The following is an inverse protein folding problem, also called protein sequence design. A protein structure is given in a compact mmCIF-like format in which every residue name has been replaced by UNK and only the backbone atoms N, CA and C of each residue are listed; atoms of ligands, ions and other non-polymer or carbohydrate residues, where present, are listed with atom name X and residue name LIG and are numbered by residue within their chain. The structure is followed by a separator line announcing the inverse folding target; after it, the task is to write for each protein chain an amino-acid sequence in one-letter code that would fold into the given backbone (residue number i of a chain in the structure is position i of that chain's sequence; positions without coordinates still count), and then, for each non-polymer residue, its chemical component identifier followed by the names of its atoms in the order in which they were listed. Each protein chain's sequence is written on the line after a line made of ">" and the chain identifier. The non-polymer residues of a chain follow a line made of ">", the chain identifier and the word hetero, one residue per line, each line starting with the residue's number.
data_IF_189330120709
#
_entry.id   IF_189330120709
#
_cell.length_a   1.000
_cell.length_b   1.000
_cell.length_c   1.000
_cell.angle_alpha   90.00
_cell.angle_beta   90.00
_cell.angle_gamma   90.00
#
_symmetry.space_group_name_H-M   'P 1'
#
loop_
_entity.id
_entity.type
_entity.pdbx_description
1 polymer ?
#
# COMPACT_ATOMS: atom_id res chain seq x y z
N UNK A 1 55.64 55.78 -27.99
CA UNK A 1 54.24 56.89 -28.20
C UNK A 1 53.21 56.15 -27.30
N UNK A 2 53.02 56.26 -26.05
CA UNK A 2 52.42 55.38 -24.53
C UNK A 2 51.32 56.79 -24.77
N UNK A 3 50.00 55.75 -25.12
CA UNK A 3 48.36 56.17 -25.00
C UNK A 3 48.16 55.93 -23.52
N UNK A 4 48.20 57.44 -22.72
CA UNK A 4 47.58 57.86 -21.74
C UNK A 4 46.28 57.46 -21.69
N UNK A 5 45.41 56.50 -20.78
CA UNK A 5 43.97 56.08 -20.71
C UNK A 5 43.38 57.26 -20.30
N UNK A 6 42.36 57.94 -20.81
CA UNK A 6 41.87 59.02 -20.43
C UNK A 6 41.02 59.03 -19.09
N UNK A 7 41.47 59.95 -18.23
CA UNK A 7 40.72 60.14 -16.94
C UNK A 7 39.47 59.94 -16.54
N UNK A 8 38.35 60.41 -17.65
CA UNK A 8 37.51 60.44 -17.44
C UNK A 8 36.91 58.44 -17.45
N UNK A 9 37.31 57.26 -18.22
CA UNK A 9 37.46 56.13 -18.27
C UNK A 9 37.42 55.61 -16.55
N UNK A 10 38.76 56.30 -16.26
CA UNK A 10 39.25 55.95 -15.14
C UNK A 10 38.09 55.67 -14.05
N UNK A 11 37.61 57.14 -13.99
CA UNK A 11 36.97 57.40 -13.27
C UNK A 11 35.36 56.93 -13.48
N UNK A 12 35.07 56.30 -14.16
CA UNK A 12 34.13 55.62 -14.54
C UNK A 12 34.17 53.97 -13.82
N UNK A 13 35.62 53.53 -14.80
CA UNK A 13 35.69 52.50 -14.35
C UNK A 13 35.83 51.79 -12.34
N UNK A 14 36.70 52.75 -11.88
CA UNK A 14 36.30 53.12 -10.19
C UNK A 14 34.74 52.64 -9.70
N UNK A 15 34.06 53.92 -9.98
CA UNK A 15 32.50 53.93 -9.81
C UNK A 15 32.39 52.41 -10.13
N UNK A 16 32.49 51.68 -10.90
CA UNK A 16 31.60 50.49 -11.64
C UNK A 16 32.11 48.98 -10.61
N UNK A 17 33.57 49.88 -9.97
CA UNK A 17 34.16 48.55 -8.96
C UNK A 17 33.32 49.40 -7.60
N UNK A 18 32.83 50.09 -7.67
CA UNK A 18 32.36 50.49 -5.96
C UNK A 18 30.90 50.16 -5.41
N UNK A 19 30.46 49.68 -7.10
CA UNK A 19 28.96 49.28 -6.78
C UNK A 19 28.81 47.55 -6.37
N UNK A 20 28.23 46.98 -5.46
CA UNK A 20 28.34 45.58 -5.15
C UNK A 20 27.57 44.84 -6.44
N UNK A 21 27.86 43.98 -6.94
CA UNK A 21 27.24 43.31 -8.08
C UNK A 21 26.91 41.55 -7.81
N UNK A 22 27.07 41.21 -6.33
CA UNK A 22 26.33 39.93 -5.70
C UNK A 22 25.89 40.84 -4.47
N UNK A 23 24.56 40.41 -4.17
CA UNK A 23 23.97 40.40 -2.30
C UNK A 23 23.77 38.84 -2.67
N UNK A 24 24.34 38.15 -1.27
CA UNK A 24 23.98 37.13 -0.68
C UNK A 24 23.49 37.43 0.62
N UNK A 25 21.94 36.99 0.74
CA UNK A 25 21.21 37.19 1.69
C UNK A 25 21.54 35.80 2.47
N UNK A 26 22.33 35.60 3.84
CA UNK A 26 22.86 34.60 4.62
C UNK A 26 21.71 34.65 6.09
N UNK A 27 20.54 35.16 6.21
CA UNK A 27 19.81 34.97 7.06
C UNK A 27 19.24 33.94 6.79
N UNK A 28 18.80 32.75 8.18
CA UNK A 28 18.66 31.70 8.24
C UNK A 28 17.13 31.56 8.02
N UNK A 29 17.31 30.46 6.91
CA UNK A 29 15.63 30.08 6.34
C UNK A 29 14.80 29.57 7.06
N UNK A 30 13.45 29.98 7.22
CA UNK A 30 12.29 29.57 7.96
C UNK A 30 12.07 28.72 7.95
N UNK A 31 12.10 27.38 8.87
CA UNK A 31 11.83 26.41 8.93
C UNK A 31 10.25 25.66 8.02
N UNK A 32 9.73 26.85 7.54
CA UNK A 32 8.59 26.65 7.21
C UNK A 32 8.10 27.62 6.30
N UNK A 33 7.90 27.67 5.05
CA UNK A 33 7.42 28.60 4.30
C UNK A 33 5.96 29.14 4.77
N UNK A 34 5.76 30.24 4.63
CA UNK A 34 4.61 30.76 4.31
C UNK A 34 3.59 30.48 3.35
N UNK A 35 4.07 29.90 2.84
CA UNK A 35 2.76 29.22 1.65
C UNK A 35 1.99 28.12 1.82
N UNK A 36 0.63 27.85 1.87
CA UNK A 36 -0.43 26.95 2.79
C UNK A 36 0.36 25.21 1.94
N UNK A 37 -0.17 24.42 2.65
CA UNK A 37 0.20 23.45 1.76
C UNK A 37 -0.20 23.05 0.22
N UNK A 38 0.23 23.10 -0.41
CA UNK A 38 -0.62 23.21 -2.25
C UNK A 38 -0.92 21.55 -1.97
N UNK A 39 -2.04 21.58 -2.28
CA UNK A 39 -2.75 20.09 -2.97
C UNK A 39 -1.69 19.21 -3.44
N UNK A 40 -1.11 18.27 -3.58
CA UNK A 40 -0.06 17.40 -4.09
C UNK A 40 -1.23 16.89 -4.84
N UNK A 41 -0.83 16.83 -6.52
CA UNK A 41 -1.94 15.82 -7.10
C UNK A 41 -1.08 14.53 -7.61
N UNK A 42 -1.51 13.38 -6.65
CA UNK A 42 -1.20 12.02 -5.99
C UNK A 42 -1.87 11.51 -5.77
N UNK A 43 -1.48 10.05 -5.71
CA UNK A 43 -2.40 9.10 -4.82
C UNK A 43 -2.70 9.48 -3.36
N UNK A 44 -4.16 9.25 -3.34
CA UNK A 44 -4.59 9.65 -2.05
C UNK A 44 -3.90 8.46 -0.73
N UNK A 45 -3.40 8.95 0.09
CA UNK A 45 -2.86 7.98 1.35
C UNK A 45 -3.54 6.73 1.32
N UNK A 46 -3.18 5.86 0.86
CA UNK A 46 -3.70 4.05 1.00
C UNK A 46 -4.33 4.15 2.05
N UNK A 47 -5.58 3.70 1.65
CA UNK A 47 -6.56 3.15 2.71
C UNK A 47 -6.02 1.74 3.68
N UNK A 48 -6.39 1.90 5.17
CA UNK A 48 -5.45 1.09 6.29
C UNK A 48 -6.16 0.00 5.63
N UNK A 49 -7.26 -0.74 4.95
CA UNK A 49 -7.84 -1.51 4.85
C UNK A 49 -6.37 -2.62 3.52
N UNK A 50 -6.27 -1.56 2.81
CA UNK A 50 -5.60 -1.70 1.72
C UNK A 50 -3.96 -2.20 1.75
N UNK A 51 -3.65 -1.29 2.90
CA UNK A 51 -2.40 -1.94 3.87
C UNK A 51 -2.17 -3.12 4.30
N UNK A 52 -3.60 -3.57 5.15
CA UNK A 52 -3.43 -4.79 6.07
C UNK A 52 -3.41 -5.92 4.72
N UNK A 53 -4.42 -5.41 4.01
CA UNK A 53 -4.19 -6.29 2.90
C UNK A 53 -2.86 -6.96 2.39
N UNK A 54 -1.90 -5.63 1.85
CA UNK A 54 -1.01 -6.07 1.49
C UNK A 54 0.62 -6.81 2.31
N UNK A 55 0.14 -6.37 3.76
CA UNK A 55 0.98 -6.93 5.16
C UNK A 55 0.54 -8.10 5.06
N UNK A 56 -0.79 -8.65 5.02
CA UNK A 56 -1.33 -9.99 5.11
C UNK A 56 -0.68 -10.98 3.82
N UNK A 57 -0.89 -10.69 2.65
CA UNK A 57 -0.20 -11.28 1.14
C UNK A 57 1.38 -11.55 1.33
N UNK A 58 1.96 -10.15 2.10
CA UNK A 58 3.46 -10.08 2.01
C UNK A 58 3.80 -11.60 3.49
N UNK A 59 2.72 -11.72 4.80
CA UNK A 59 3.37 -12.54 5.64
C UNK A 59 2.59 -14.17 5.08
N UNK A 60 1.55 -13.91 4.37
CA UNK A 60 1.46 -15.50 3.75
C UNK A 60 2.54 -15.75 2.79
N UNK A 61 2.89 -15.37 2.20
CA UNK A 61 4.00 -15.26 0.98
C UNK A 61 5.61 -16.05 2.07
N UNK A 62 6.00 -14.95 2.73
CA UNK A 62 6.65 -15.83 4.09
C UNK A 62 6.31 -16.59 4.45
N UNK A 63 5.46 -17.61 5.23
CA UNK A 63 5.16 -18.33 5.74
C UNK A 63 5.16 -19.55 4.90
N UNK A 64 4.75 -19.41 3.56
CA UNK A 64 5.46 -20.64 2.33
C UNK A 64 7.02 -21.34 2.61
N UNK A 65 7.76 -20.14 3.12
CA UNK A 65 9.42 -20.72 2.90
C UNK A 65 9.72 -21.58 3.92
N UNK A 66 9.07 -21.50 5.32
CA UNK A 66 9.87 -22.64 5.95
C UNK A 66 9.19 -24.68 5.47
N UNK A 67 8.11 -24.73 5.19
CA UNK A 67 7.79 -25.92 4.98
C UNK A 67 8.52 -26.29 3.21
N UNK A 68 8.26 -25.26 2.21
CA UNK A 68 9.37 -25.53 1.24
C UNK A 68 10.54 -25.74 1.59
N UNK A 69 11.21 -25.34 2.35
CA UNK A 69 12.55 -25.67 2.57
C UNK A 69 12.86 -26.98 3.52
N UNK A 70 12.10 -27.22 4.19
CA UNK A 70 11.54 -28.67 4.77
C UNK A 70 11.87 -29.92 4.10
N UNK A 71 10.92 -29.56 2.96
CA UNK A 71 10.39 -30.74 1.77
C UNK A 71 11.82 -30.79 1.23
N UNK A 72 12.25 -29.61 0.82
CA UNK A 72 13.74 -29.56 0.35
C UNK A 72 15.00 -30.20 0.83
N UNK A 73 14.92 -30.02 2.00
CA UNK A 73 15.76 -30.39 2.98
C UNK A 73 15.69 -32.21 3.27
N UNK A 74 14.39 -32.80 2.83
CA UNK A 74 13.72 -34.21 2.88
C UNK A 74 14.26 -34.69 1.95
N UNK A 75 14.08 -34.13 0.41
CA UNK A 75 14.31 -34.68 -0.62
C UNK A 75 15.98 -34.61 -0.87
N UNK A 76 16.69 -33.38 -0.60
CA UNK A 76 18.28 -33.44 -0.54
C UNK A 76 19.17 -34.80 0.28
N UNK A 77 18.59 -35.03 1.13
CA UNK A 77 18.76 -35.90 3.01
C UNK A 77 18.40 -37.81 2.26
N UNK A 78 17.25 -37.58 1.00
CA UNK A 78 16.80 -38.83 0.94
C UNK A 78 17.80 -39.60 -0.44
N UNK A 79 19.17 -38.83 -0.96
CA UNK A 79 19.49 -38.73 -2.18
C UNK A 79 17.83 -39.33 -3.25
N UNK A 80 17.32 -38.96 -3.26
CA UNK A 80 16.17 -38.91 -4.00
C UNK A 80 15.56 -40.53 -4.72
N UNK A 81 14.32 -40.49 -4.62
CA UNK A 81 13.60 -41.96 -4.90
C UNK A 81 12.82 -42.31 -4.08
N UNK A 82 11.83 -42.01 -2.84
CA UNK A 82 10.56 -42.90 -2.36
C UNK A 82 9.31 -42.12 -3.23
N UNK A 83 8.22 -42.43 -3.90
CA UNK A 83 7.35 -41.88 -4.10
C UNK A 83 6.45 -41.31 -3.42
N UNK A 84 6.73 -42.42 -2.28
CA UNK A 84 5.73 -42.54 -1.08
C UNK A 84 5.94 -41.06 0.01
N UNK A 85 7.19 -40.86 0.31
CA UNK A 85 7.53 -39.86 0.68
C UNK A 85 7.04 -38.57 -0.29
N UNK A 86 7.22 -38.40 -1.70
CA UNK A 86 6.86 -37.26 -2.29
C UNK A 86 5.47 -36.83 -2.18
N UNK A 87 4.67 -38.43 -2.06
CA UNK A 87 3.22 -38.39 -2.46
C UNK A 87 2.67 -37.91 -0.83
N UNK A 88 3.32 -38.02 0.61
CA UNK A 88 3.16 -37.42 1.66
C UNK A 88 3.26 -35.82 1.92
N UNK A 89 4.70 -35.08 1.28
CA UNK A 89 4.78 -34.22 1.84
C UNK A 89 4.01 -33.38 0.95
N UNK A 90 3.57 -33.47 -0.56
CA UNK A 90 2.68 -32.92 -1.42
C UNK A 90 1.22 -32.70 -0.26
N UNK A 91 0.70 -34.29 0.14
CA UNK A 91 -0.44 -34.30 0.72
C UNK A 91 -0.49 -33.44 1.48
N UNK A 92 0.80 -33.29 2.18
CA UNK A 92 0.61 -33.02 4.08
C UNK A 92 0.02 -31.56 4.49
N UNK A 93 0.09 -30.76 2.85
CA UNK A 93 -0.42 -29.39 3.20
C UNK A 93 -1.64 -29.32 2.53
N UNK A 94 -2.20 -29.86 1.95
CA UNK A 94 -3.60 -29.77 1.51
C UNK A 94 -4.71 -30.62 2.46
N UNK A 95 -4.49 -31.68 2.78
CA UNK A 95 -4.16 -32.29 4.02
C UNK A 95 -5.15 -31.46 5.24
N UNK A 96 -3.85 -30.75 5.60
CA UNK A 96 -4.41 -29.26 7.31
C UNK A 96 -4.95 -28.57 6.42
N UNK A 97 -4.70 -27.47 4.55
CA UNK A 97 -5.49 -26.98 4.58
C UNK A 97 -7.04 -26.80 4.43
N UNK A 98 -7.54 -28.03 3.63
CA UNK A 98 -8.76 -28.05 3.77
C UNK A 98 -9.60 -27.92 5.01
N UNK A 99 -9.33 -28.58 5.99
CA UNK A 99 -10.12 -28.18 7.26
C UNK A 99 -10.41 -26.75 7.99
N UNK A 100 -9.19 -26.27 8.09
CA UNK A 100 -8.62 -25.11 8.43
C UNK A 100 -9.42 -24.03 7.37
N UNK A 101 -9.51 -24.12 6.08
CA UNK A 101 -10.52 -23.14 5.35
C UNK A 101 -12.10 -23.80 5.34
N UNK A 102 -12.03 -24.89 5.76
CA UNK A 102 -13.37 -25.15 5.96
C UNK A 102 -14.41 -24.78 7.35
N UNK A 103 -13.32 -24.84 8.29
CA UNK A 103 -13.49 -24.10 9.75
C UNK A 103 -13.49 -22.53 9.24
N UNK A 104 -12.44 -21.83 8.95
CA UNK A 104 -12.81 -20.49 8.40
C UNK A 104 -13.10 -19.77 8.02
N UNK A 105 -14.62 -20.84 6.56
CA UNK A 105 -15.59 -20.34 5.98
C UNK A 105 -16.56 -20.29 6.57
N UNK A 106 -16.88 -21.38 8.09
CA UNK A 106 -17.87 -21.44 8.96
C UNK A 106 -17.96 -20.17 9.46
N UNK A 107 -16.59 -19.94 10.47
CA UNK A 107 -17.06 -18.85 10.73
C UNK A 107 -16.77 -17.71 10.57
N UNK A 108 -16.47 -17.30 9.14
CA UNK A 108 -17.10 -16.46 7.96
C UNK A 108 -18.61 -15.79 7.79
N UNK A 109 -19.30 -17.54 8.04
CA UNK A 109 -20.60 -16.95 7.58
C UNK A 109 -21.60 -16.76 8.93
N UNK A 110 -20.95 -16.80 9.85
CA UNK A 110 -21.66 -16.16 11.31
C UNK A 110 -21.52 -15.11 11.48
N UNK A 111 -20.39 -13.90 11.12
CA UNK A 111 -20.38 -12.52 11.49
C UNK A 111 -21.38 -12.17 11.17
N UNK A 112 -22.22 -10.75 11.77
CA UNK A 112 -22.69 -10.15 12.13
C UNK A 112 -22.64 -9.33 10.61
N UNK A 113 -24.22 -8.99 10.14
CA UNK A 113 -23.91 -8.14 9.02
C UNK A 113 -23.24 -6.77 9.43
N UNK A 114 -22.32 -6.31 8.50
CA UNK A 114 -21.90 -5.14 9.17
C UNK A 114 -22.44 -3.53 9.05
N UNK A 115 -22.55 -3.02 10.05
CA UNK A 115 -23.15 -1.69 10.45
C UNK A 115 -22.74 -1.00 9.44
N UNK A 116 -23.98 -0.47 8.37
CA UNK A 116 -23.13 0.49 7.43
C UNK A 116 -23.77 2.13 7.52
N UNK A 117 -23.11 3.18 7.95
CA UNK A 117 -23.56 4.48 7.85
C UNK A 117 -23.72 4.92 6.92
N UNK A 118 -24.68 5.35 6.41
CA UNK A 118 -24.74 5.84 5.30
C UNK A 118 -25.51 7.59 5.33
N UNK A 119 -24.66 9.08 4.97
CA UNK A 119 -25.51 9.59 5.02
C UNK A 119 -26.17 10.53 3.90
N UNK A 120 -27.31 10.18 3.93
CA UNK A 120 -27.50 11.03 2.70
C UNK A 120 -28.04 12.29 3.03
N UNK A 121 -28.00 13.40 1.81
CA UNK A 121 -28.47 14.65 1.26
C UNK A 121 -29.83 14.92 0.82
N UNK A 122 -30.82 14.23 1.09
CA UNK A 122 -32.00 14.34 0.50
C UNK A 122 -33.48 13.77 1.51
N UNK A 123 -34.71 13.80 1.03
CA UNK A 123 -35.85 12.59 1.82
C UNK A 123 -35.13 11.77 0.33
N UNK A 124 -35.06 10.64 1.58
CA UNK A 124 -34.74 8.83 1.42
C UNK A 124 -35.83 8.16 1.86
N UNK A 125 -36.23 7.66 1.26
CA UNK A 125 -37.58 5.86 1.66
C UNK A 125 -36.74 4.68 1.93
N UNK A 126 -36.86 4.65 2.87
CA UNK A 126 -35.90 3.46 3.06
C UNK A 126 -36.94 2.49 3.32
N UNK A 127 -36.38 1.09 2.20
CA UNK A 127 -37.50 -0.06 2.41
C UNK A 127 -36.28 -1.14 2.65
N UNK A 128 -36.40 -2.32 3.47
CA UNK A 128 -35.87 -3.71 4.17
C UNK A 128 -36.54 -4.63 3.42
N UNK A 129 -35.84 -5.47 2.45
CA UNK A 129 -36.75 -6.46 2.33
C UNK A 129 -35.31 -7.61 2.41
N UNK A 130 -35.92 -8.46 3.23
CA UNK A 130 -35.15 -10.05 3.40
C UNK A 130 -35.33 -10.91 2.56
N UNK A 131 -34.14 -11.29 1.67
CA UNK A 131 -34.48 -12.47 0.94
C UNK A 131 -33.63 -13.41 1.36
N UNK A 132 -33.95 -14.74 1.40
CA UNK A 132 -33.49 -15.62 1.78
C UNK A 132 -33.55 -16.75 0.48
N UNK A 133 -32.22 -17.48 -0.01
CA UNK A 133 -31.66 -18.32 -1.12
C UNK A 133 -31.21 -19.50 -0.26
N UNK A 134 -32.21 -20.47 -0.41
CA UNK A 134 -31.91 -22.03 0.40
C UNK A 134 -32.25 -23.33 -0.79
N UNK A 135 -31.16 -24.20 -0.54
CA UNK A 135 -31.27 -25.30 -2.08
C UNK A 135 -30.17 -25.51 -2.60
N UNK A 136 -30.08 -26.60 -3.23
CA UNK A 136 -29.12 -26.79 -3.78
C UNK A 136 -29.33 -26.79 -5.24
N UNK A 137 -30.79 -26.40 -5.30
CA UNK A 137 -31.61 -25.35 -6.52
C UNK A 137 -31.86 -24.46 -5.99
N UNK A 138 -31.72 -23.01 -6.67
CA UNK A 138 -31.79 -22.07 -6.42
C UNK A 138 -33.56 -21.12 -6.16
N UNK A 139 -33.63 -21.34 -4.57
CA UNK A 139 -35.31 -20.64 -4.41
C UNK A 139 -35.22 -19.59 -3.54
N UNK A 140 -35.31 -18.59 -4.04
CA UNK A 140 -35.78 -17.18 -3.64
C UNK A 140 -36.88 -17.06 -3.04
N UNK A 141 -37.22 -16.74 -1.69
CA UNK A 141 -38.28 -16.46 -1.14
C UNK A 141 -38.08 -14.63 -0.70
N UNK A 142 -38.74 -13.60 -0.96
CA UNK A 142 -38.52 -12.37 -0.84
C UNK A 142 -39.70 -12.21 0.70
N UNK A 143 -39.33 -12.29 1.83
CA UNK A 143 -40.37 -11.73 3.63
C UNK A 143 -39.99 -10.53 3.46
N UNK A 144 -41.56 -9.80 3.18
CA UNK A 144 -41.72 -8.63 3.60
C UNK A 144 -42.04 -8.33 5.11
#
# INVERSE_FOLDING_TARGET
>A
MSIQPDPKLIAAVEEAMRQPTSYRDDSPLPAYGSTPPVPQPGVPAMSQQATDIGRAAMYCGLATVPPGLVAVAILVASEHADPTVIGMICAAPAALAVPIFALARLFRSAKPEPEVHQHFHGPVTHQTTNSRTSGVWAKSINQK
#
